data_IF_975020555660
#
_entry.id   IF_975020555660
#
_cell.length_a   1.000
_cell.length_b   1.000
_cell.length_c   1.000
_cell.angle_alpha   90.00
_cell.angle_beta   90.00
_cell.angle_gamma   90.00
#
_symmetry.space_group_name_H-M   'P 1'
#
loop_
_entity.id
_entity.type
_entity.pdbx_description
1 polymer ?
#
# COMPACT_ATOMS: atom_id res chain seq x y z
N UNK A 1 22.79 -18.47 21.46
CA UNK A 1 21.27 -17.55 22.17
C UNK A 1 20.22 -18.29 21.73
N UNK A 2 19.77 -18.47 22.53
CA UNK A 2 17.99 -18.79 22.33
C UNK A 2 17.39 -17.81 21.64
N UNK A 3 16.49 -18.00 20.24
CA UNK A 3 15.55 -17.56 19.84
C UNK A 3 14.48 -17.72 20.87
N UNK A 4 14.18 -16.27 21.28
CA UNK A 4 12.64 -16.06 21.42
C UNK A 4 11.58 -16.46 20.83
N UNK A 5 10.55 -17.52 21.28
CA UNK A 5 10.10 -18.20 20.11
C UNK A 5 9.11 -17.06 20.39
N UNK A 6 8.25 -16.49 19.23
CA UNK A 6 6.65 -16.10 18.77
C UNK A 6 6.00 -16.71 19.42
N UNK A 7 4.95 -16.18 20.36
CA UNK A 7 3.82 -16.79 21.08
C UNK A 7 2.53 -16.06 21.42
N UNK A 8 2.47 -14.51 20.31
CA UNK A 8 1.12 -14.04 20.28
C UNK A 8 0.80 -15.18 18.46
N UNK A 9 -0.77 -14.59 19.05
CA UNK A 9 -1.18 -15.26 17.75
C UNK A 9 -1.66 -14.59 16.25
N UNK A 10 -1.10 -15.16 15.17
CA UNK A 10 -0.98 -13.85 13.98
C UNK A 10 -1.97 -13.34 13.93
N UNK A 11 -3.45 -13.87 14.24
CA UNK A 11 -4.53 -12.86 13.96
C UNK A 11 -4.42 -11.59 14.52
N UNK A 12 -4.11 -11.22 16.39
CA UNK A 12 -3.42 -10.20 16.70
C UNK A 12 -3.25 -8.86 15.78
N UNK A 13 -4.01 -8.19 15.87
CA UNK A 13 -3.49 -6.73 15.08
C UNK A 13 -3.05 -5.59 15.96
N UNK A 14 -2.01 -5.12 15.96
CA UNK A 14 -1.81 -3.96 16.85
C UNK A 14 -2.23 -2.53 16.84
N UNK A 15 -2.59 -2.20 18.39
CA UNK A 15 -3.45 -0.49 18.12
C UNK A 15 -2.95 0.24 17.34
N UNK A 16 -3.54 0.81 16.27
CA UNK A 16 -3.03 2.52 15.82
C UNK A 16 -3.01 3.22 16.95
N UNK A 17 -1.74 3.58 16.71
CA UNK A 17 -0.95 4.90 17.92
C UNK A 17 -1.56 5.77 17.62
N UNK A 18 -2.08 6.81 19.08
CA UNK A 18 -2.56 8.14 18.91
C UNK A 18 -1.77 9.09 17.81
N UNK A 19 -0.94 9.09 17.47
CA UNK A 19 0.13 10.41 16.29
C UNK A 19 -0.94 9.79 15.11
N UNK A 20 -1.01 8.72 14.50
CA UNK A 20 -1.79 8.34 13.54
C UNK A 20 -3.28 8.70 13.45
N UNK A 21 -3.93 8.49 14.64
CA UNK A 21 -4.99 8.89 14.90
C UNK A 21 -5.59 10.22 14.90
N UNK A 22 -4.38 11.18 15.39
CA UNK A 22 -4.76 12.51 15.21
C UNK A 22 -4.41 12.99 13.80
N UNK A 23 -3.34 12.31 13.13
CA UNK A 23 -2.90 12.81 11.80
C UNK A 23 -4.86 12.08 10.50
N UNK A 24 -5.04 11.33 10.93
CA UNK A 24 -6.31 10.87 10.22
C UNK A 24 -7.61 11.82 10.46
N UNK A 25 -7.87 12.21 12.06
CA UNK A 25 -8.36 13.10 12.31
C UNK A 25 -8.01 14.50 11.83
N UNK A 26 -7.38 14.87 11.14
CA UNK A 26 -7.05 16.19 10.74
C UNK A 26 -7.11 16.34 9.59
N UNK A 27 -6.87 14.94 8.01
CA UNK A 27 -7.29 15.19 7.37
C UNK A 27 -8.87 15.12 7.24
N UNK A 28 -9.67 13.95 7.67
CA UNK A 28 -11.32 14.08 8.19
C UNK A 28 -11.49 15.55 8.14
N UNK A 29 -11.63 16.58 9.25
CA UNK A 29 -11.96 17.85 9.69
C UNK A 29 -11.78 18.81 8.09
N UNK A 30 -10.25 18.47 7.75
CA UNK A 30 -9.96 19.47 6.17
C UNK A 30 -10.95 19.44 5.41
N UNK A 31 -11.68 17.88 4.99
CA UNK A 31 -12.27 17.43 3.98
C UNK A 31 -12.03 17.34 2.59
N UNK A 32 -10.43 17.63 2.68
CA UNK A 32 -9.54 16.94 1.44
C UNK A 32 -9.27 15.93 1.59
N UNK A 33 -10.17 14.94 1.06
CA UNK A 33 -10.11 13.48 0.81
C UNK A 33 -9.37 12.63 -0.04
N UNK A 34 -9.26 13.89 -1.06
CA UNK A 34 -9.40 13.39 -2.47
C UNK A 34 -7.21 13.50 -2.91
N UNK A 35 -6.71 12.64 -3.29
CA UNK A 35 -5.61 13.27 -3.65
C UNK A 35 -4.69 14.29 -4.47
N UNK A 36 -5.65 14.71 -4.89
CA UNK A 36 -5.74 15.50 -5.91
C UNK A 36 -6.82 17.34 -5.29
N UNK A 37 -7.26 16.56 -3.99
CA UNK A 37 -7.66 18.08 -3.20
C UNK A 37 -6.08 18.95 -2.41
N UNK A 38 -5.73 19.19 -2.77
CA UNK A 38 -4.41 20.22 -2.32
C UNK A 38 -4.49 21.59 -2.88
N UNK A 39 -4.02 21.97 -1.86
CA UNK A 39 -3.67 23.85 -1.92
C UNK A 39 -2.61 23.94 -2.48
N UNK A 40 -2.31 25.01 -3.49
CA UNK A 40 -1.37 25.33 -4.66
C UNK A 40 0.38 25.36 -3.49
N UNK A 41 1.74 24.07 -4.44
CA UNK A 41 2.12 23.88 -3.37
C UNK A 41 2.21 22.69 -2.43
N UNK A 42 1.11 22.32 -2.00
CA UNK A 42 0.99 21.32 -1.18
C UNK A 42 0.74 20.12 -1.57
N UNK A 43 1.36 19.14 -0.66
CA UNK A 43 1.48 17.38 -1.27
C UNK A 43 0.36 17.12 -0.65
N UNK A 44 -0.28 15.84 -1.19
CA UNK A 44 -1.32 15.22 -0.51
C UNK A 44 -0.43 14.33 0.77
N UNK A 45 -1.08 13.52 1.77
CA UNK A 45 -0.67 12.59 2.44
C UNK A 45 -0.63 11.37 1.62
N UNK A 46 -1.19 11.24 0.47
CA UNK A 46 -1.13 9.91 -0.24
C UNK A 46 0.23 10.21 -1.28
N UNK A 47 0.38 11.42 -1.15
CA UNK A 47 1.59 11.87 -2.06
C UNK A 47 3.08 11.98 -1.10
N UNK A 48 3.10 12.21 -0.23
CA UNK A 48 4.04 11.98 1.01
C UNK A 48 4.30 10.31 1.60
N UNK A 49 3.72 10.08 1.77
CA UNK A 49 3.60 8.53 1.98
C UNK A 49 4.32 7.60 0.50
N UNK A 50 4.05 8.17 -0.91
CA UNK A 50 4.67 7.62 -1.66
C UNK A 50 5.96 7.88 -2.11
N UNK A 51 6.41 9.45 -1.67
CA UNK A 51 7.55 10.01 -1.44
C UNK A 51 8.50 9.08 -0.37
N UNK A 52 8.12 9.12 1.13
CA UNK A 52 8.68 8.32 2.50
C UNK A 52 8.90 6.63 2.06
N UNK A 53 7.73 6.29 1.01
CA UNK A 53 7.96 4.82 1.25
C UNK A 53 8.89 4.17 -0.17
N UNK A 54 8.67 5.23 -1.20
CA UNK A 54 10.04 5.13 -2.32
C UNK A 54 11.17 5.08 -1.40
N UNK A 55 11.97 6.26 -1.05
CA UNK A 55 12.75 6.33 -0.73
C UNK A 55 13.26 5.54 0.92
N UNK A 56 12.38 4.80 1.70
CA UNK A 56 12.50 3.23 2.14
C UNK A 56 13.31 2.38 1.70
N UNK A 57 11.97 2.25 0.80
CA UNK A 57 12.51 0.51 -0.55
C UNK A 57 13.54 1.25 -1.10
N UNK A 58 14.18 2.24 -1.22
CA UNK A 58 15.53 2.80 -2.32
C UNK A 58 14.68 2.56 -3.80
N UNK A 59 13.75 2.85 -4.18
CA UNK A 59 12.89 2.93 -5.28
C UNK A 59 13.17 4.04 -5.82
N UNK A 60 13.29 4.25 -6.92
CA UNK A 60 12.85 5.88 -7.80
C UNK A 60 11.37 6.08 -7.98
N UNK A 61 10.14 5.29 -7.89
CA UNK A 61 9.09 5.50 -7.51
C UNK A 61 8.05 4.85 -6.32
N UNK A 62 6.98 5.44 -5.83
CA UNK A 62 5.90 4.05 -5.20
C UNK A 62 4.90 5.01 -6.18
N UNK A 63 3.27 4.15 -6.25
CA UNK A 63 2.19 4.57 -6.39
C UNK A 63 1.10 4.22 -5.26
N UNK A 64 0.59 4.55 -4.10
CA UNK A 64 -0.18 4.01 -3.45
C UNK A 64 -1.69 3.63 -3.95
N UNK A 65 -1.79 2.24 -3.79
CA UNK A 65 -2.92 2.08 -4.28
C UNK A 65 -3.67 1.79 -3.02
N UNK A 66 -5.70 1.32 -3.48
CA UNK A 66 -6.37 1.36 -2.53
C UNK A 66 -6.62 -0.41 -2.06
N UNK A 67 -6.03 -1.01 -2.83
CA UNK A 67 -5.95 -2.15 -2.37
C UNK A 67 -4.65 -3.20 -3.33
N UNK A 68 -3.97 -4.46 -2.68
CA UNK A 68 -3.26 -5.30 -3.02
C UNK A 68 -3.48 -5.68 -4.97
N UNK A 69 -4.65 -6.23 -4.62
CA UNK A 69 -5.41 -6.98 -5.84
C UNK A 69 -5.30 -5.36 -6.78
N UNK A 70 -5.78 -4.08 -6.82
CA UNK A 70 -5.83 -2.95 -7.26
C UNK A 70 -4.17 -3.00 -7.87
N UNK A 71 -2.93 -3.23 -7.20
CA UNK A 71 -1.83 -2.88 -6.87
C UNK A 71 -1.30 -3.55 -8.00
N UNK A 72 -1.49 -5.02 -7.94
CA UNK A 72 -1.28 -6.21 -8.41
C UNK A 72 -1.72 -5.97 -10.33
N UNK A 73 -3.05 -5.98 -10.30
CA UNK A 73 -3.11 -5.70 -11.62
C UNK A 73 -2.76 -4.03 -12.90
N UNK A 74 -2.49 -2.99 -11.95
CA UNK A 74 -1.65 -2.33 -11.94
C UNK A 74 -0.13 -2.35 -12.47
N UNK A 75 0.85 -2.75 -11.83
CA UNK A 75 1.63 -3.94 -11.90
C UNK A 75 1.75 -4.55 -13.10
N UNK A 76 1.10 -5.88 -13.15
CA UNK A 76 0.99 -6.15 -14.44
C UNK A 76 1.05 -5.68 -15.90
N UNK A 77 -0.21 -4.33 -16.11
CA UNK A 77 -0.32 -3.71 -17.27
C UNK A 77 1.31 -2.91 -17.72
N UNK A 78 1.44 -2.61 -16.24
CA UNK A 78 2.98 -1.71 -16.28
C UNK A 78 3.94 -2.56 -17.14
N UNK A 79 4.07 -3.55 -16.28
CA UNK A 79 5.21 -4.27 -17.06
C UNK A 79 4.84 -4.78 -18.40
N UNK A 80 4.06 -4.82 -19.46
CA UNK A 80 3.62 -4.47 -20.21
C UNK A 80 2.54 -5.97 -20.43
N UNK A 81 2.22 -6.79 -19.87
CA UNK A 81 0.94 -7.67 -19.37
C UNK A 81 0.15 -7.65 -20.34
N UNK A 82 -0.57 -8.90 -21.40
CA UNK A 82 -1.47 -8.57 -22.57
C UNK A 82 -1.99 -9.81 -22.37
N UNK A 83 -3.27 -9.35 -22.61
CA UNK A 83 -4.60 -10.79 -22.81
C UNK A 83 -4.01 -11.51 -23.37
N UNK A 84 -4.46 -12.71 -22.53
CA UNK A 84 -3.67 -14.05 -22.68
C UNK A 84 -2.19 -14.71 -22.45
N UNK A 85 -1.45 -13.79 -22.22
CA UNK A 85 -0.42 -14.50 -21.35
C UNK A 85 -0.78 -14.48 -19.74
N UNK A 86 0.06 -15.59 -19.55
CA UNK A 86 0.51 -16.12 -18.32
C UNK A 86 1.42 -15.45 -17.13
N UNK A 87 1.21 -15.72 -15.97
CA UNK A 87 1.80 -15.14 -15.09
C UNK A 87 2.54 -16.50 -14.11
N UNK A 88 3.64 -16.52 -13.73
CA UNK A 88 4.32 -17.46 -12.72
C UNK A 88 4.04 -16.52 -11.20
N UNK A 89 3.31 -17.24 -10.37
CA UNK A 89 3.73 -17.25 -9.05
C UNK A 89 3.53 -17.97 -8.20
N UNK A 90 3.99 -17.57 -6.69
CA UNK A 90 3.43 -18.97 -5.61
C UNK A 90 2.32 -19.63 -4.95
N UNK A 91 2.41 -20.50 -5.03
CA UNK A 91 0.98 -21.26 -4.32
C UNK A 91 0.55 -20.27 -2.83
N UNK A 92 1.24 -19.93 -2.69
CA UNK A 92 0.77 -19.50 -0.92
C UNK A 92 0.07 -17.76 -1.26
N UNK A 93 -0.60 -17.49 -1.44
CA UNK A 93 -1.10 -16.26 -1.87
C UNK A 93 -2.56 -16.06 -1.79
N UNK A 94 -3.07 -14.74 -1.46
CA UNK A 94 -4.61 -14.61 -1.28
C UNK A 94 -5.13 -14.28 -2.45
N UNK A 95 -5.79 -15.52 -3.09
CA UNK A 95 -6.48 -15.51 -4.40
C UNK A 95 -6.31 -14.74 -5.33
N UNK A 96 -6.18 -13.27 -5.41
CA UNK A 96 -6.11 -12.10 -6.06
C UNK A 96 -5.26 -12.32 -7.38
N UNK A 97 -4.23 -13.08 -7.64
CA UNK A 97 -3.26 -13.52 -8.55
C UNK A 97 -4.21 -14.12 -9.43
N UNK A 98 -5.06 -15.27 -8.97
CA UNK A 98 -5.60 -15.92 -10.36
C UNK A 98 -6.94 -14.83 -11.16
N UNK A 99 -7.07 -13.98 -10.11
CA UNK A 99 -8.69 -12.94 -10.49
C UNK A 99 -8.47 -12.54 -11.77
N UNK A 100 -6.78 -11.88 -11.90
CA UNK A 100 -6.67 -10.61 -12.60
C UNK A 100 -6.36 -11.23 -13.95
N UNK A 101 -6.29 -12.58 -14.62
CA UNK A 101 -6.03 -12.66 -15.69
C UNK A 101 -7.68 -13.21 -16.64
#
# INVERSE_FOLDING_TARGET
MATKAFTRPFTQQEPINQEAIDAATKVLKSGRLHRYNTIENELSEAALLEEEYATYQQSKYCLACASGGYAMSVALKAAGLKLGESVLTNTFEFGAAPCLS
#
